data_IF_790307675463
#
_entry.id   IF_790307675463
#
_cell.length_a   1.000
_cell.length_b   1.000
_cell.length_c   1.000
_cell.angle_alpha   90.00
_cell.angle_beta   90.00
_cell.angle_gamma   90.00
#
_symmetry.space_group_name_H-M   'P 1'
#
loop_
_entity.id
_entity.type
_entity.pdbx_description
1 polymer ?
#
# COMPACT_ATOMS: atom_id res chain seq x y z
N UNK A 1 0.45 -18.85 -6.13
CA UNK A 1 -0.02 -17.16 -6.31
C UNK A 1 -0.70 -16.71 -5.34
N UNK A 2 -0.52 -15.12 -4.96
CA UNK A 2 -0.66 -14.54 -3.55
C UNK A 2 -2.10 -14.84 -3.35
N UNK A 3 -2.72 -14.39 -1.99
CA UNK A 3 -3.48 -13.77 -2.62
C UNK A 3 -3.78 -12.40 -2.68
N UNK A 4 -3.02 -11.06 -2.25
CA UNK A 4 -2.99 -9.94 -2.95
C UNK A 4 -1.53 -9.21 -2.69
N UNK A 5 -1.52 -7.91 -3.60
CA UNK A 5 -0.27 -7.24 -3.72
C UNK A 5 -0.55 -6.25 -3.88
N UNK A 6 -1.25 -5.09 -2.95
CA UNK A 6 -1.11 -3.26 -3.39
C UNK A 6 -0.54 -2.56 -2.80
N UNK A 7 0.69 -3.14 -2.66
CA UNK A 7 2.23 -1.55 -2.46
C UNK A 7 2.89 -2.44 -3.65
N UNK A 8 2.74 -1.73 -4.82
CA UNK A 8 3.69 -1.62 -6.07
C UNK A 8 3.86 -0.66 -6.72
N UNK A 9 5.57 -0.36 -6.73
CA UNK A 9 5.76 0.43 -7.53
C UNK A 9 5.88 0.71 -8.98
N UNK A 10 5.65 1.28 -9.91
CA UNK A 10 6.29 0.93 -11.03
C UNK A 10 6.97 2.42 -11.88
N UNK A 11 7.61 2.04 -13.05
CA UNK A 11 7.84 3.32 -13.65
C UNK A 11 7.50 4.83 -13.83
N UNK A 12 5.83 4.94 -13.12
CA UNK A 12 5.72 5.88 -12.71
C UNK A 12 5.91 6.96 -11.91
N UNK A 13 6.86 5.64 -10.52
CA UNK A 13 7.58 6.85 -9.58
C UNK A 13 8.50 7.18 -10.17
N UNK A 14 8.95 7.99 -10.59
CA UNK A 14 9.58 8.17 -11.59
C UNK A 14 11.34 8.83 -10.88
N UNK A 15 10.81 9.52 -9.76
CA UNK A 15 12.16 10.06 -8.87
C UNK A 15 12.74 8.74 -7.86
N UNK A 16 11.88 7.89 -7.83
CA UNK A 16 12.72 7.16 -6.98
C UNK A 16 14.02 6.07 -7.45
N UNK A 17 15.07 6.16 -7.19
CA UNK A 17 15.93 5.36 -7.60
C UNK A 17 16.17 4.23 -7.79
N UNK A 18 15.33 3.28 -6.80
CA UNK A 18 14.88 2.00 -6.49
C UNK A 18 14.51 0.98 -7.61
N UNK A 19 13.22 2.13 -8.28
CA UNK A 19 12.33 1.88 -9.30
C UNK A 19 13.48 1.65 -10.90
N UNK A 20 13.36 0.36 -11.35
CA UNK A 20 14.20 0.00 -12.77
C UNK A 20 13.20 0.17 -13.65
N UNK A 21 13.49 0.61 -14.85
CA UNK A 21 13.12 0.85 -16.36
C UNK A 21 11.97 -0.58 -16.51
N UNK A 22 12.53 -1.84 -15.86
CA UNK A 22 11.75 -2.89 -16.38
C UNK A 22 10.66 -3.16 -15.73
N UNK A 23 10.51 -2.27 -14.38
CA UNK A 23 8.88 -2.03 -13.42
C UNK A 23 7.74 -1.62 -14.14
N UNK A 24 7.84 -2.34 -15.57
CA UNK A 24 6.64 -1.45 -16.02
C UNK A 24 4.69 -1.69 -15.35
N UNK A 25 4.03 -1.13 -15.66
CA UNK A 25 2.75 -1.77 -15.45
C UNK A 25 2.20 -2.59 -16.39
N UNK A 26 2.86 -2.71 -17.48
CA UNK A 26 2.79 -4.30 -18.39
C UNK A 26 3.37 -5.72 -17.59
N UNK A 27 4.85 -5.36 -17.80
CA UNK A 27 5.07 -6.25 -16.63
C UNK A 27 4.34 -6.97 -14.96
N UNK A 28 4.09 -5.89 -14.16
CA UNK A 28 3.27 -5.96 -13.33
C UNK A 28 2.09 -6.69 -13.36
N UNK A 29 1.42 -6.56 -14.33
CA UNK A 29 -0.06 -6.87 -15.23
C UNK A 29 -0.10 -8.33 -15.73
N UNK A 30 1.64 -8.49 -16.82
CA UNK A 30 1.58 -9.74 -17.26
C UNK A 30 2.13 -10.93 -16.63
N UNK A 31 3.01 -10.63 -15.46
CA UNK A 31 3.56 -11.27 -14.35
C UNK A 31 2.29 -11.64 -13.26
N UNK A 32 1.33 -10.62 -12.99
CA UNK A 32 0.28 -11.16 -12.32
C UNK A 32 1.05 -11.89 -11.06
N UNK A 33 1.44 -11.76 -10.12
CA UNK A 33 2.13 -12.56 -8.88
C UNK A 33 0.66 -13.64 -7.99
N UNK A 34 -0.40 -11.83 -7.70
CA UNK A 34 -1.04 -11.86 -7.08
C UNK A 34 -2.41 -12.29 -7.75
N UNK A 35 -3.12 -12.39 -6.78
CA UNK A 35 -5.34 -12.61 -7.51
C UNK A 35 -5.48 -11.37 -7.66
N UNK A 36 -5.22 -10.50 -6.73
CA UNK A 36 -5.78 -8.97 -6.31
C UNK A 36 -4.49 -8.30 -6.28
N UNK A 37 -4.28 -7.21 -7.45
CA UNK A 37 -3.00 -6.60 -7.72
C UNK A 37 -3.14 -5.23 -8.02
N UNK A 38 -2.84 -4.31 -7.26
CA UNK A 38 -2.63 -2.65 -7.25
C UNK A 38 -1.48 -2.32 -7.25
N UNK A 39 -1.64 -1.24 -8.06
CA UNK A 39 -0.27 -0.20 -7.98
C UNK A 39 -0.39 0.85 -7.41
N UNK A 40 0.53 1.24 -6.22
CA UNK A 40 0.23 2.26 -5.22
C UNK A 40 1.85 3.55 -5.22
N UNK A 41 2.36 4.01 -6.61
CA UNK A 41 3.05 4.80 -7.16
C UNK A 41 2.90 6.22 -6.15
N UNK A 42 3.99 6.29 -5.37
CA UNK A 42 4.63 7.40 -4.82
C UNK A 42 3.45 8.61 -5.63
N UNK A 43 2.76 9.82 -4.57
CA UNK A 43 1.86 10.72 -4.51
C UNK A 43 2.40 11.63 -5.38
N UNK A 44 3.59 12.36 -4.81
CA UNK A 44 4.16 13.51 -5.25
C UNK A 44 4.89 12.87 -7.46
N UNK A 45 5.02 11.48 -7.01
CA UNK A 45 5.43 11.80 -8.94
C UNK A 45 4.36 11.61 -9.99
N UNK A 46 3.05 11.43 -9.15
CA UNK A 46 2.00 11.17 -10.08
C UNK A 46 1.03 12.05 -10.24
N UNK A 47 1.32 12.79 -9.11
CA UNK A 47 0.30 14.01 -8.64
C UNK A 47 -0.41 15.14 -9.49
N UNK A 48 0.63 14.86 -10.73
CA UNK A 48 0.13 16.45 -11.83
C UNK A 48 -0.31 15.57 -12.76
N UNK A 49 0.07 14.30 -13.05
CA UNK A 49 -0.59 13.71 -14.02
C UNK A 49 -1.56 12.24 -13.84
N UNK A 50 -2.19 12.79 -12.49
CA UNK A 50 -2.90 11.34 -11.57
C UNK A 50 -3.98 10.49 -12.64
N UNK A 51 -4.67 11.62 -13.41
CA UNK A 51 -6.15 10.69 -14.47
C UNK A 51 -5.03 9.77 -15.31
N UNK A 52 -3.75 9.74 -16.22
CA UNK A 52 -3.17 9.17 -16.97
C UNK A 52 -2.89 7.81 -16.35
N UNK A 53 -2.03 8.22 -15.07
CA UNK A 53 -1.70 7.29 -14.18
C UNK A 53 -2.73 5.88 -13.55
N UNK A 54 -4.06 6.66 -13.21
CA UNK A 54 -4.69 5.78 -13.51
C UNK A 54 -5.61 5.29 -14.27
N UNK A 55 -5.77 5.97 -15.18
CA UNK A 55 -6.05 5.36 -17.06
C UNK A 55 -5.06 4.14 -17.25
N UNK A 56 -3.95 4.11 -16.88
CA UNK A 56 -2.69 3.61 -17.58
C UNK A 56 -2.79 2.18 -16.43
N UNK A 57 -3.56 1.87 -15.59
CA UNK A 57 -3.03 1.28 -14.32
C UNK A 57 -4.25 0.38 -14.71
N UNK A 58 -5.64 1.20 -14.87
CA UNK A 58 -6.87 0.38 -14.98
C UNK A 58 -7.01 -0.09 -15.93
N UNK A 59 -6.53 0.64 -17.55
CA UNK A 59 -6.15 0.08 -18.56
C UNK A 59 -6.05 -1.51 -18.55
N UNK A 60 -4.74 -1.57 -17.36
CA UNK A 60 -3.81 -2.91 -17.29
C UNK A 60 -4.91 -4.07 -16.21
N UNK A 61 -5.96 -3.49 -16.12
CA UNK A 61 -6.83 -4.39 -15.28
C UNK A 61 -6.47 -4.71 -13.58
N UNK A 62 -6.03 -4.00 -12.91
CA UNK A 62 -5.12 -3.39 -11.98
C UNK A 62 -5.89 -2.84 -11.16
N UNK A 63 -5.79 -2.59 -9.53
CA UNK A 63 -6.53 -1.43 -8.78
C UNK A 63 -5.71 -0.45 -8.55
N UNK A 64 -6.04 0.85 -8.47
CA UNK A 64 -5.31 2.11 -8.55
C UNK A 64 -5.48 2.56 -6.82
N UNK A 65 -4.31 2.34 -6.65
CA UNK A 65 -3.15 2.80 -5.24
C UNK A 65 -2.90 4.47 -5.50
N UNK A 66 -2.22 4.84 -4.59
CA UNK A 66 -1.02 6.00 -4.42
C UNK A 66 -0.73 5.78 -3.34
N UNK A 67 0.75 5.88 -3.23
CA UNK A 67 1.57 5.81 -1.88
C UNK A 67 1.93 7.31 -1.29
N UNK A 68 1.23 8.39 -0.14
CA UNK A 68 1.25 9.21 0.44
C UNK A 68 2.48 9.66 1.10
N UNK A 69 3.35 10.09 0.96
CA UNK A 69 4.68 10.75 1.58
C UNK A 69 4.07 12.04 2.59
N UNK A 70 3.26 10.77 3.76
CA UNK A 70 2.90 11.74 5.28
C UNK A 70 2.19 13.42 4.86
N UNK A 71 1.48 13.56 5.96
CA UNK A 71 0.50 14.92 5.76
C UNK A 71 0.83 16.11 4.84
N UNK A 72 2.34 16.07 4.64
CA UNK A 72 2.32 17.54 3.51
C UNK A 72 1.80 17.38 2.39
N UNK A 73 1.37 15.97 1.76
CA UNK A 73 0.78 15.54 0.67
C UNK A 73 -0.90 15.47 0.89
N UNK A 74 -1.17 15.42 2.20
CA UNK A 74 -2.71 15.07 2.45
C UNK A 74 -4.08 15.82 1.59
N UNK A 75 -3.91 17.19 1.30
CA UNK A 75 -4.71 18.08 0.48
C UNK A 75 -4.85 17.71 -1.14
N UNK A 76 -3.94 17.55 -1.60
CA UNK A 76 -3.70 17.19 -2.91
C UNK A 76 -4.06 15.98 -3.07
N UNK A 77 -4.24 14.37 -2.11
CA UNK A 77 -4.30 13.49 -2.29
C UNK A 77 -5.44 13.02 -1.91
N UNK A 78 -6.55 14.32 -1.26
CA UNK A 78 -7.95 14.00 -1.02
C UNK A 78 -8.69 14.07 -2.02
N UNK A 79 -7.70 15.47 -3.20
CA UNK A 79 -8.74 15.54 -4.48
C UNK A 79 -8.68 14.46 -5.10
N UNK A 80 -7.68 13.14 -5.35
CA UNK A 80 -7.42 12.48 -6.39
C UNK A 80 -8.27 10.52 -6.23
N UNK A 81 -9.23 9.88 -7.35
CA UNK A 81 -10.10 9.03 -7.21
C UNK A 81 -9.12 7.54 -7.41
N UNK A 82 -8.86 7.28 -5.81
CA UNK A 82 -8.15 5.75 -6.20
C UNK A 82 -8.96 5.27 -5.48
N UNK A 83 -8.93 3.59 -5.60
CA UNK A 83 -9.35 2.60 -4.68
C UNK A 83 -9.46 2.41 -3.44
N UNK A 84 -7.76 2.41 -3.03
CA UNK A 84 -6.92 2.35 -2.12
C UNK A 84 -5.71 3.57 -1.50
N UNK A 85 -5.22 4.02 -0.26
CA UNK A 85 -4.35 5.09 -0.48
C UNK A 85 -3.51 3.74 0.75
N UNK A 86 -1.81 3.80 0.45
CA UNK A 86 -0.92 3.88 1.15
C UNK A 86 -0.72 5.15 1.79
N UNK A 87 -0.02 4.90 3.30
CA UNK A 87 0.04 6.10 3.74
C UNK A 87 1.52 6.10 4.83
N UNK A 88 2.84 6.75 4.27
CA UNK A 88 3.48 6.98 5.29
C UNK A 88 2.95 7.80 6.92
N UNK A 89 2.96 6.76 7.91
CA UNK A 89 2.35 7.65 8.64
C UNK A 89 3.78 7.59 10.26
N UNK A 90 4.44 9.12 10.13
CA UNK A 90 5.68 8.89 10.80
C UNK A 90 4.91 9.40 12.67
N UNK A 91 5.48 9.09 13.50
CA UNK A 91 5.32 9.81 14.68
C UNK A 91 5.08 11.07 14.93
N UNK A 92 4.10 12.12 14.08
CA UNK A 92 3.70 13.52 14.32
C UNK A 92 2.19 13.37 14.32
N UNK A 93 1.94 14.36 15.26
CA UNK A 93 0.61 14.82 15.45
C UNK A 93 -0.06 15.13 14.44
N UNK A 94 0.12 15.61 12.96
CA UNK A 94 0.09 16.06 11.63
C UNK A 94 -0.09 14.67 10.94
N UNK A 95 0.30 13.73 10.93
CA UNK A 95 0.21 12.76 10.47
C UNK A 95 -0.87 11.61 10.61
N UNK A 96 -0.71 11.63 12.04
CA UNK A 96 -2.04 10.83 12.27
C UNK A 96 -3.41 11.35 12.14
N UNK A 97 -3.71 12.90 12.10
CA UNK A 97 -4.50 13.57 11.67
C UNK A 97 -5.07 13.30 10.31
N UNK A 98 -4.10 12.84 9.49
CA UNK A 98 -4.21 12.89 8.05
C UNK A 98 -4.73 11.56 8.08
N UNK A 99 -4.93 10.47 9.00
CA UNK A 99 -5.14 9.19 9.07
C UNK A 99 -6.70 9.79 8.80
N UNK A 100 -7.06 10.28 10.03
CA UNK A 100 -8.48 11.11 10.34
C UNK A 100 -9.47 10.96 8.71
N UNK A 101 -8.04 12.28 8.48
CA UNK A 101 -9.00 12.39 7.38
C UNK A 101 -9.23 11.91 6.02
N UNK A 102 -7.89 10.72 5.68
CA UNK A 102 -8.27 9.84 5.15
C UNK A 102 -9.22 8.93 4.85
N UNK A 103 -9.47 8.52 6.18
CA UNK A 103 -10.72 7.77 6.26
C UNK A 103 -11.37 8.28 6.28
N UNK A 104 -12.22 9.38 6.54
CA UNK A 104 -13.34 10.49 6.22
C UNK A 104 -13.75 10.36 4.86
N UNK A 105 -13.11 9.58 3.96
CA UNK A 105 -12.96 9.42 2.48
C UNK A 105 -13.99 8.02 2.38
N UNK A 106 -13.97 7.00 3.23
CA UNK A 106 -14.98 5.71 2.99
C UNK A 106 -13.84 5.02 2.38
N UNK A 107 -12.61 5.19 1.52
CA UNK A 107 -11.77 4.59 0.97
C UNK A 107 -10.62 3.78 1.82
N UNK A 108 -10.14 2.47 1.42
CA UNK A 108 -9.80 1.89 2.33
C UNK A 108 -7.91 2.52 2.41
N UNK A 109 -7.71 2.66 4.00
CA UNK A 109 -6.14 3.23 3.70
C UNK A 109 -5.41 2.53 4.36
N UNK A 110 -4.48 2.16 4.55
CA UNK A 110 -3.39 1.35 4.49
C UNK A 110 -1.86 1.94 5.18
N UNK A 111 -1.72 1.91 6.48
CA UNK A 111 -0.59 2.21 7.39
C UNK A 111 1.22 1.70 6.89
N UNK A 112 1.45 2.49 6.04
CA UNK A 112 2.62 1.73 5.23
C UNK A 112 4.06 1.67 5.95
N UNK A 113 4.45 0.22 5.85
CA UNK A 113 6.15 -0.28 6.82
C UNK A 113 5.72 0.57 7.64
N UNK A 114 5.12 0.35 9.04
CA UNK A 114 5.05 1.28 10.13
C UNK A 114 6.35 0.99 10.88
N UNK A 115 6.89 0.01 11.01
CA UNK A 115 7.93 -0.64 11.68
C UNK A 115 9.49 0.37 11.48
N UNK A 116 9.44 0.60 9.79
CA UNK A 116 10.46 1.09 9.55
C UNK A 116 10.34 2.99 9.47
N UNK A 117 9.30 3.26 9.70
CA UNK A 117 8.94 4.59 9.99
C UNK A 117 8.64 5.15 11.25
N UNK A 118 8.93 4.88 11.51
CA UNK A 118 8.58 4.65 13.59
C UNK A 118 7.38 4.98 13.93
N UNK A 119 6.72 4.15 13.41
CA UNK A 119 4.82 4.92 13.38
C UNK A 119 4.47 4.46 15.13
N UNK A 120 3.95 5.00 16.13
CA UNK A 120 3.52 4.69 17.25
C UNK A 120 1.78 4.15 16.91
N UNK A 121 1.93 2.64 16.66
CA UNK A 121 0.68 2.06 16.22
C UNK A 121 -0.84 2.32 17.86
N UNK A 122 -0.05 2.36 18.62
CA UNK A 122 -1.07 3.11 19.78
C UNK A 122 -2.04 4.30 19.34
N UNK A 123 -1.66 4.88 18.66
CA UNK A 123 -2.10 6.11 17.92
C UNK A 123 -2.69 6.21 16.86
N UNK A 124 -2.39 5.22 15.92
CA UNK A 124 -2.92 4.99 14.99
C UNK A 124 -4.53 4.54 14.86
N UNK A 125 -6.02 5.62 14.25
CA UNK A 125 -7.23 4.52 14.12
C UNK A 125 -7.32 2.99 13.88
N UNK A 126 -7.91 2.43 14.62
CA UNK A 126 -8.46 0.74 14.81
C UNK A 126 -8.93 0.68 13.25
N UNK A 127 -9.21 1.70 12.53
CA UNK A 127 -10.46 1.42 11.05
C UNK A 127 -8.99 1.14 9.82
N UNK A 128 -7.79 2.16 10.32
CA UNK A 128 -6.74 1.68 9.08
C UNK A 128 -6.50 -0.06 8.99
N UNK A 129 -6.01 -0.04 7.99
CA UNK A 129 -5.16 -1.24 7.69
C UNK A 129 -3.27 -1.32 8.22
N UNK A 130 -2.99 -2.54 8.99
CA UNK A 130 -1.52 -2.50 9.18
C UNK A 130 -0.66 -2.87 8.13
N UNK A 131 0.03 -2.32 7.49
CA UNK A 131 1.20 -3.29 6.26
C UNK A 131 2.11 -4.23 6.90
N UNK A 132 2.20 -5.42 6.65
CA UNK A 132 3.57 -6.49 7.15
C UNK A 132 4.53 -6.22 5.62
N UNK A 133 5.28 -5.37 5.43
CA UNK A 133 6.02 -5.19 4.37
C UNK A 133 7.08 -6.03 3.89
N UNK A 134 7.48 -6.71 2.55
CA UNK A 134 8.28 -7.74 2.42
C UNK A 134 9.72 -7.29 2.75
N UNK A 135 9.92 -5.74 2.56
CA UNK A 135 10.82 -5.10 1.99
C UNK A 135 11.94 -4.72 3.24
N UNK A 136 11.03 -4.28 4.32
CA UNK A 136 11.54 -3.80 5.26
C UNK A 136 11.25 -4.70 6.68
N UNK A 137 10.11 -5.57 6.95
CA UNK A 137 9.74 -6.32 8.37
C UNK A 137 11.08 -7.01 8.71
N UNK A 138 12.05 -6.93 7.95
CA UNK A 138 13.78 -7.83 8.55
C UNK A 138 14.35 -7.25 9.37
N UNK A 139 14.22 -5.74 9.12
CA UNK A 139 15.70 -4.67 9.78
C UNK A 139 15.17 -4.55 11.20
N UNK A 140 14.01 -4.96 11.91
CA UNK A 140 13.71 -4.54 13.46
C UNK A 140 13.07 -5.74 13.98
N UNK A 141 12.84 -5.64 15.72
CA UNK A 141 12.37 -6.75 16.17
C UNK A 141 10.53 -6.28 16.01
N UNK A 142 10.38 -7.44 14.90
CA UNK A 142 8.98 -7.10 14.41
C UNK A 142 8.19 -7.77 15.19
N UNK A 143 8.20 -8.91 15.84
CA UNK A 143 7.71 -9.14 16.92
C UNK A 143 7.44 -8.77 18.43
N UNK A 144 8.29 -7.94 18.61
CA UNK A 144 7.83 -6.79 19.45
C UNK A 144 7.10 -5.59 18.85
N UNK A 145 7.79 -5.48 18.02
CA UNK A 145 6.82 -4.05 17.48
C UNK A 145 5.02 -4.44 16.98
N UNK A 146 5.22 -5.43 16.32
CA UNK A 146 3.70 -5.83 15.85
C UNK A 146 2.81 -6.62 16.51
N UNK A 147 3.60 -7.75 17.70
CA UNK A 147 2.90 -8.52 18.15
C UNK A 147 1.72 -8.09 19.63
N UNK A 148 1.89 -7.31 19.97
CA UNK A 148 0.82 -6.14 20.62
C UNK A 148 -0.42 -5.86 20.57
N UNK A 149 -0.35 -5.80 18.94
CA UNK A 149 -1.25 -4.89 18.04
C UNK A 149 -1.94 -6.12 17.16
N UNK A 150 -1.98 -7.32 17.13
CA UNK A 150 -2.38 -8.26 16.71
C UNK A 150 -3.82 -8.29 16.89
N UNK A 151 -4.56 -7.96 17.55
CA UNK A 151 -6.06 -7.56 18.40
C UNK A 151 -6.99 -6.70 17.85
N UNK A 152 -5.99 -5.57 17.55
CA UNK A 152 -6.45 -4.22 17.54
C UNK A 152 -6.49 -3.86 16.08
N UNK A 153 -5.62 -4.86 14.63
CA UNK A 153 -5.82 -4.29 13.50
C UNK A 153 -6.15 -5.58 12.54
N UNK A 154 -6.84 -4.99 11.58
CA UNK A 154 -6.17 -6.05 10.52
C UNK A 154 -5.38 -5.87 9.55
N UNK A 155 -4.28 -6.55 9.20
CA UNK A 155 -3.15 -6.92 8.56
C UNK A 155 -3.01 -7.04 7.02
N UNK A 156 -2.66 -6.12 6.38
CA UNK A 156 -1.90 -6.21 4.79
C UNK A 156 -0.74 -6.52 4.91
N UNK A 157 -0.69 -8.16 3.70
CA UNK A 157 0.90 -8.42 3.64
C UNK A 157 1.47 -7.67 2.11
N UNK A 158 2.08 -7.30 1.58
CA UNK A 158 2.62 -6.46 0.52
C UNK A 158 4.34 -6.59 0.14
N UNK A 159 4.21 -6.73 -0.93
CA UNK A 159 6.06 -6.72 -1.44
C UNK A 159 6.79 -5.24 -1.53
N UNK A 160 6.30 -4.10 -1.37
CA UNK A 160 6.85 -3.20 -1.81
C UNK A 160 8.40 -2.97 -3.07
N UNK A 161 7.38 -3.84 -4.15
CA UNK A 161 8.18 -4.18 -5.04
C UNK A 161 8.46 -2.85 -5.89
N UNK A 162 9.85 -2.12 -5.91
CA UNK A 162 10.14 -1.46 -7.28
C UNK A 162 11.20 -2.26 -8.45
N UNK A 163 10.81 -3.41 -8.41
CA UNK A 163 11.79 -4.13 -9.06
C UNK A 163 10.61 -5.16 -9.58
N UNK A 164 11.26 -6.56 -10.68
CA UNK A 164 10.43 -7.47 -10.82
C UNK A 164 10.38 -8.37 -10.09
N UNK A 165 12.08 -8.63 -9.14
CA UNK A 165 12.59 -9.46 -8.38
C UNK A 165 12.12 -9.26 -7.17
N UNK A 166 11.37 -8.20 -6.98
CA UNK A 166 10.82 -7.78 -5.63
C UNK A 166 9.13 -8.34 -5.27
N UNK A 167 8.79 -8.90 -6.31
CA UNK A 167 7.33 -8.93 -6.33
C UNK A 167 6.94 -10.01 -5.20
N UNK A 168 8.11 -10.57 -4.51
CA UNK A 168 7.45 -11.63 -3.53
C UNK A 168 7.08 -11.33 -2.24
N UNK A 169 6.40 -12.06 -1.21
CA UNK A 169 6.31 -11.87 -0.28
C UNK A 169 6.36 -12.34 0.52
N UNK A 170 7.61 -13.32 0.50
CA UNK A 170 8.51 -14.60 1.18
C UNK A 170 8.42 -13.88 2.60
N UNK A 171 8.80 -13.29 3.35
CA UNK A 171 9.70 -13.00 3.93
C UNK A 171 8.16 -12.23 5.24
N UNK A 172 7.57 -11.47 4.59
CA UNK A 172 6.29 -10.87 5.08
C UNK A 172 5.35 -12.06 5.58
N UNK A 173 5.24 -12.78 4.59
CA UNK A 173 4.38 -14.09 4.65
C UNK A 173 4.90 -15.13 6.11
N UNK A 174 6.05 -15.49 5.98
CA UNK A 174 6.67 -15.98 6.91
C UNK A 174 6.61 -15.20 8.50
N UNK A 175 6.80 -13.82 8.75
CA UNK A 175 6.43 -13.02 9.54
C UNK A 175 4.90 -12.97 9.97
N UNK A 176 4.03 -13.17 9.52
CA UNK A 176 2.81 -12.80 9.95
C UNK A 176 2.04 -14.17 10.06
N UNK A 177 2.92 -15.32 9.39
CA UNK A 177 2.62 -16.62 10.30
C UNK A 177 2.99 -16.79 11.48
N UNK A 178 4.71 -15.91 11.61
CA UNK A 178 4.95 -16.39 13.45
C UNK A 178 3.87 -15.51 14.53
N UNK A 179 3.56 -14.80 13.63
CA UNK A 179 2.54 -13.55 14.40
C UNK A 179 1.27 -14.31 14.25
N UNK A 180 0.80 -15.21 14.15
CA UNK A 180 -0.81 -15.69 13.99
C UNK A 180 -1.64 -14.79 13.25
N UNK A 181 -1.18 -13.82 12.23
CA UNK A 181 -1.66 -12.84 11.97
C UNK A 181 -2.37 -13.59 10.13
N UNK A 182 -3.72 -13.52 10.34
CA UNK A 182 -4.46 -13.75 9.22
C UNK A 182 -4.27 -12.47 8.46
N UNK A 183 -3.84 -12.44 6.96
CA UNK A 183 -4.28 -11.49 5.75
C UNK A 183 -5.42 -11.31 6.02
N UNK A 184 -6.04 -9.61 5.65
CA UNK A 184 -7.50 -8.98 5.25
C UNK A 184 -7.03 -9.10 3.91
N UNK A 185 -7.67 -9.40 2.88
CA UNK A 185 -8.26 -9.32 1.79
C UNK A 185 -8.78 -7.76 1.91
N UNK A 186 -8.39 -7.01 0.98
CA UNK A 186 -9.16 -5.38 0.88
C UNK A 186 -10.02 -5.24 -0.15
N UNK A 187 -9.80 -6.11 -1.21
CA UNK A 187 -10.81 -5.92 -2.25
C UNK A 187 -11.41 -7.89 -2.45
N UNK A 188 -12.44 -7.98 -3.07
CA UNK A 188 -12.86 -9.37 -3.46
C UNK A 188 -12.28 -9.78 -5.59
N UNK A 189 -11.62 -10.77 -5.64
CA UNK A 189 -11.15 -11.17 -7.27
C UNK A 189 -12.25 -10.73 -8.02
N UNK A 190 -11.54 -9.80 -8.81
CA UNK A 190 -12.71 -9.43 -10.15
C UNK A 190 -12.86 -8.19 -10.12
N UNK A 191 -12.84 -7.37 -8.65
CA UNK A 191 -13.28 -6.09 -8.23
C UNK A 191 -12.28 -5.19 -9.35
N UNK A 192 -13.08 -4.67 -10.23
CA UNK A 192 -12.51 -3.08 -11.00
C UNK A 192 -13.25 -2.35 -10.72
N UNK A 193 -12.77 -1.18 -10.80
CA UNK A 193 -13.61 0.29 -10.40
C UNK A 193 -14.93 0.94 -10.79
N UNK A 194 -15.18 -0.56 -12.27
CA UNK A 194 -16.46 0.21 -12.72
C UNK A 194 -17.33 -1.17 -12.09
N UNK A 195 -17.67 -1.98 -11.30
CA UNK A 195 -19.10 -2.03 -10.75
C UNK A 195 -19.66 -0.88 -9.67
N UNK A 196 -19.28 0.14 -9.13
CA UNK A 196 -19.82 1.01 -8.00
C UNK A 196 -20.49 2.17 -8.54
N UNK A 197 -21.12 2.59 -9.44
CA UNK A 197 -21.83 3.34 -10.36
C UNK A 197 -22.78 3.52 -11.03
N UNK A 198 -23.81 2.32 -11.11
CA UNK A 198 -25.02 2.06 -11.25
C UNK A 198 -26.36 1.89 -10.70
#
# INVERSE_FOLDING_TARGET
>A
MLPQDLHIHSTWSHGDDAVVPEQRIELIAAVRHARICGISDHFEHVVDCFDDYAAAVRAAGLLVGTEIDGHEWLSPALAVPCDYRIFHCRDRTADYRALEQLLATGAPVIVAHPNYFPTDLQRVPPECLVEINNRYVWRDDWQAFYGPWRERFRFVISSDAHQPHWLDQTIARYVAAQLDVVETLVFTPGETADASHA
#
